data_IF_623763478056
#
_entry.id   IF_623763478056
#
_cell.length_a   1.000
_cell.length_b   1.000
_cell.length_c   1.000
_cell.angle_alpha   90.00
_cell.angle_beta   90.00
_cell.angle_gamma   90.00
#
_symmetry.space_group_name_H-M   'P 1'
#
loop_
_entity.id
_entity.type
_entity.pdbx_description
1 polymer ?
#
# COMPACT_ATOMS: atom_id res chain seq x y z
N UNK A 1 -68.98 -17.05 -37.21
CA UNK A 1 -70.05 -16.38 -37.51
C UNK A 1 -69.25 -14.94 -37.81
N UNK A 2 -69.80 -14.49 -39.52
CA UNK A 2 -69.60 -13.15 -39.75
C UNK A 2 -68.03 -12.48 -39.74
N UNK A 3 -66.98 -12.28 -40.52
CA UNK A 3 -67.13 -12.21 -42.06
C UNK A 3 -67.86 -10.49 -42.04
N UNK A 4 -66.74 -9.82 -42.90
CA UNK A 4 -66.81 -9.03 -44.40
C UNK A 4 -66.10 -7.60 -44.08
N UNK A 5 -65.06 -8.09 -44.86
CA UNK A 5 -63.77 -6.84 -46.13
C UNK A 5 -65.03 -4.82 -46.04
N UNK A 6 -63.84 -4.57 -46.20
CA UNK A 6 -63.44 -3.97 -47.46
C UNK A 6 -62.20 -2.95 -47.22
N UNK A 7 -61.19 -2.89 -48.41
CA UNK A 7 -60.19 -1.93 -48.65
C UNK A 7 -60.46 -0.88 -49.59
N UNK A 8 -60.20 0.59 -49.22
CA UNK A 8 -59.22 1.25 -51.04
C UNK A 8 -58.56 2.10 -50.32
N UNK A 9 -57.33 2.09 -50.85
CA UNK A 9 -56.16 3.17 -51.03
C UNK A 9 -57.39 4.31 -51.90
N UNK A 10 -56.64 5.78 -51.61
CA UNK A 10 -56.41 6.85 -52.91
C UNK A 10 -55.53 7.72 -52.49
N UNK A 11 -54.68 8.06 -53.14
CA UNK A 11 -53.39 8.97 -53.66
C UNK A 11 -53.45 10.27 -53.66
N UNK A 12 -52.55 11.15 -53.15
CA UNK A 12 -51.59 11.88 -54.11
C UNK A 12 -51.75 13.83 -53.16
N UNK A 13 -50.25 14.02 -52.98
CA UNK A 13 -50.25 15.31 -53.33
C UNK A 13 -49.94 16.47 -51.80
N UNK A 14 -48.97 17.07 -52.20
CA UNK A 14 -48.58 18.03 -51.85
C UNK A 14 -49.10 18.80 -51.26
N UNK A 15 -48.53 20.44 -50.31
CA UNK A 15 -47.18 21.00 -50.36
C UNK A 15 -47.02 21.79 -49.00
N UNK A 16 -45.61 21.98 -48.76
CA UNK A 16 -45.25 23.08 -47.72
C UNK A 16 -45.36 23.67 -47.04
N UNK A 17 -44.74 24.20 -45.81
CA UNK A 17 -44.16 25.42 -45.19
C UNK A 17 -44.93 26.20 -44.30
N UNK A 18 -44.47 26.22 -42.89
CA UNK A 18 -44.00 26.90 -41.82
C UNK A 18 -44.53 28.33 -41.89
N UNK A 19 -44.89 28.48 -40.62
CA UNK A 19 -44.65 29.78 -39.75
C UNK A 19 -44.94 29.62 -38.23
N UNK A 20 -44.29 30.52 -37.93
CA UNK A 20 -43.86 30.63 -36.11
C UNK A 20 -44.79 30.57 -34.97
N UNK A 21 -44.51 29.79 -33.75
CA UNK A 21 -44.87 30.95 -32.25
C UNK A 21 -46.25 31.29 -31.70
N UNK A 22 -46.54 30.41 -31.01
CA UNK A 22 -46.11 30.63 -29.51
C UNK A 22 -46.87 30.38 -28.56
N UNK A 23 -45.67 30.04 -27.50
CA UNK A 23 -46.12 29.53 -26.16
C UNK A 23 -46.76 28.56 -25.87
N UNK A 24 -46.18 27.70 -24.66
CA UNK A 24 -46.60 27.08 -23.29
C UNK A 24 -47.07 26.00 -22.93
N UNK A 25 -46.14 24.51 -22.47
CA UNK A 25 -46.49 24.23 -20.65
C UNK A 25 -44.92 23.32 -21.01
N UNK A 26 -44.36 23.70 -20.31
CA UNK A 26 -42.90 23.45 -19.80
C UNK A 26 -43.25 22.19 -18.45
N UNK A 27 -42.44 20.55 -19.61
CA UNK A 27 -42.50 19.88 -18.30
C UNK A 27 -41.06 19.93 -17.40
N UNK A 28 -41.31 20.56 -16.20
CA UNK A 28 -40.41 20.71 -15.15
C UNK A 28 -40.15 19.05 -14.78
N UNK A 29 -39.30 18.47 -14.76
CA UNK A 29 -38.68 17.11 -14.69
C UNK A 29 -37.57 18.21 -14.25
N UNK A 30 -37.49 17.84 -12.95
CA UNK A 30 -36.18 18.58 -12.25
C UNK A 30 -34.75 17.59 -11.96
N UNK A 31 -33.95 18.07 -13.41
CA UNK A 31 -32.66 17.09 -13.59
C UNK A 31 -31.82 18.55 -12.51
N UNK A 32 -31.78 17.65 -11.30
CA UNK A 32 -30.67 18.44 -10.15
C UNK A 32 -29.08 18.82 -10.91
N UNK A 33 -28.93 19.89 -11.44
CA UNK A 33 -27.45 19.96 -11.60
C UNK A 33 -27.22 19.81 -10.06
N UNK A 34 -26.91 18.49 -9.60
CA UNK A 34 -25.98 18.42 -8.47
C UNK A 34 -24.27 18.58 -9.05
N UNK A 35 -23.87 20.12 -8.48
CA UNK A 35 -22.41 20.24 -8.87
C UNK A 35 -21.56 19.31 -8.33
N UNK A 36 -20.89 19.07 -9.43
CA UNK A 36 -19.63 18.37 -9.07
C UNK A 36 -18.53 18.50 -7.86
N UNK A 37 -18.55 19.69 -7.40
CA UNK A 37 -18.23 19.99 -5.89
C UNK A 37 -18.85 19.15 -4.89
N UNK A 38 -20.18 18.63 -4.94
CA UNK A 38 -21.31 18.32 -4.01
C UNK A 38 -20.77 16.68 -4.05
N UNK A 39 -20.51 16.29 -4.88
CA UNK A 39 -20.11 14.72 -5.02
C UNK A 39 -19.02 14.32 -4.20
N UNK A 40 -18.03 15.59 -4.82
CA UNK A 40 -16.41 15.62 -4.39
C UNK A 40 -16.33 15.92 -3.17
N UNK A 41 -17.27 16.60 -2.65
CA UNK A 41 -17.49 16.06 -1.14
C UNK A 41 -18.06 15.35 -0.50
N UNK A 42 -18.69 14.55 -1.30
CA UNK A 42 -18.93 12.53 -0.81
C UNK A 42 -17.74 12.09 -1.05
N UNK A 43 -17.02 12.50 -1.58
CA UNK A 43 -16.19 11.09 -2.22
C UNK A 43 -14.68 11.60 -1.45
N UNK A 44 -14.64 12.58 -0.44
CA UNK A 44 -13.74 12.96 0.19
C UNK A 44 -13.46 13.42 1.89
N UNK A 45 -14.38 12.66 1.96
CA UNK A 45 -14.22 12.88 3.73
C UNK A 45 -13.19 12.28 4.60
N UNK A 46 -12.16 12.64 4.43
CA UNK A 46 -10.98 12.14 5.34
C UNK A 46 -11.14 12.52 6.77
N UNK A 47 -10.98 11.66 7.63
CA UNK A 47 -11.09 12.28 9.17
C UNK A 47 -9.70 13.12 9.33
N UNK A 48 -9.23 13.96 10.50
CA UNK A 48 -7.81 14.86 10.83
C UNK A 48 -7.19 12.92 10.64
N UNK A 49 -5.62 13.55 10.35
CA UNK A 49 -4.51 12.95 10.66
C UNK A 49 -4.29 12.34 12.64
N UNK A 50 -4.37 11.83 12.57
CA UNK A 50 -3.85 10.98 13.97
C UNK A 50 -2.82 11.74 14.64
N UNK A 51 -2.36 11.64 15.36
CA UNK A 51 -1.14 11.86 15.84
C UNK A 51 0.10 10.49 15.47
N UNK A 52 1.30 11.56 15.21
CA UNK A 52 2.71 10.40 14.78
C UNK A 52 3.10 9.68 16.01
N UNK A 53 3.23 7.84 15.37
CA UNK A 53 4.10 6.92 16.30
C UNK A 53 4.96 7.85 16.46
N UNK A 54 5.59 6.82 17.67
CA UNK A 54 6.93 6.64 17.70
C UNK A 54 7.38 6.33 16.76
N UNK A 55 8.83 6.92 16.94
CA UNK A 55 10.18 6.82 15.54
C UNK A 55 10.50 5.31 15.96
N UNK A 56 10.50 4.32 14.27
CA UNK A 56 10.93 2.59 14.76
C UNK A 56 12.36 3.13 15.56
N UNK A 57 13.40 4.05 15.42
CA UNK A 57 14.72 4.49 15.93
C UNK A 57 14.89 5.34 16.33
N UNK A 58 15.93 5.30 17.64
CA UNK A 58 15.88 6.35 18.67
C UNK A 58 17.32 7.06 17.84
N UNK A 59 17.81 7.13 16.92
CA UNK A 59 18.75 7.25 16.31
C UNK A 59 19.16 6.80 15.01
N UNK A 60 20.03 7.42 14.10
CA UNK A 60 20.50 6.66 13.10
C UNK A 60 19.85 7.31 11.89
N UNK A 61 18.54 7.72 11.63
CA UNK A 61 17.27 7.81 11.23
C UNK A 61 16.75 6.55 11.29
N UNK A 62 15.20 6.83 12.14
CA UNK A 62 14.32 6.15 11.95
C UNK A 62 12.71 7.04 11.16
N UNK A 63 11.46 5.70 11.14
CA UNK A 63 10.70 6.23 10.55
C UNK A 63 9.27 6.42 11.47
N UNK A 64 8.80 7.07 11.09
CA UNK A 64 7.26 7.63 12.23
C UNK A 64 5.84 7.63 11.36
N UNK A 65 4.78 7.05 11.74
CA UNK A 65 3.98 6.71 10.80
C UNK A 65 2.36 8.03 11.65
N UNK A 66 1.41 8.54 10.66
CA UNK A 66 0.61 8.52 10.97
C UNK A 66 -0.60 8.02 9.70
N UNK A 67 -1.96 8.09 10.30
CA UNK A 67 -2.83 7.61 9.83
C UNK A 67 -4.30 8.46 9.60
N UNK A 68 -4.94 8.36 8.99
CA UNK A 68 -6.55 8.72 8.98
C UNK A 68 -7.66 7.63 8.27
N UNK A 69 -8.56 7.82 8.33
CA UNK A 69 -9.59 6.92 7.94
C UNK A 69 -11.01 7.49 7.18
N UNK A 70 -11.31 6.55 6.13
CA UNK A 70 -11.93 7.63 5.06
C UNK A 70 -13.27 7.04 5.75
N UNK A 71 -14.47 8.21 5.76
CA UNK A 71 -15.33 8.13 6.54
C UNK A 71 -16.71 7.80 5.41
N UNK A 72 -16.19 8.05 4.12
CA UNK A 72 -16.69 8.19 2.88
C UNK A 72 -17.01 6.63 2.61
N UNK A 73 -17.64 6.18 1.31
CA UNK A 73 -17.61 5.20 0.80
C UNK A 73 -16.51 5.34 -0.25
N UNK A 74 -15.52 6.22 -0.72
CA UNK A 74 -14.33 5.96 -1.02
C UNK A 74 -13.95 7.61 -1.08
N UNK A 75 -12.61 7.14 -1.02
CA UNK A 75 -11.93 8.53 -0.46
C UNK A 75 -10.55 8.40 -1.37
N UNK A 76 -9.99 9.81 -2.34
CA UNK A 76 -8.83 9.56 -2.63
C UNK A 76 -7.74 10.06 -1.86
N UNK A 77 -6.58 9.40 -2.20
CA UNK A 77 -5.22 9.76 -1.39
C UNK A 77 -4.80 8.66 -0.53
N UNK A 78 -3.68 9.01 0.23
CA UNK A 78 -3.01 7.67 0.91
C UNK A 78 -4.00 7.88 2.68
N UNK A 79 -3.98 6.80 2.91
CA UNK A 79 -4.82 6.39 4.42
C UNK A 79 -3.38 6.87 5.39
N UNK A 80 -2.30 6.59 5.09
CA UNK A 80 -0.72 6.65 5.82
C UNK A 80 -0.06 8.23 5.52
N UNK A 81 0.79 8.82 6.13
CA UNK A 81 1.90 8.95 5.94
C UNK A 81 3.16 8.94 6.96
N UNK A 82 4.64 9.27 6.33
CA UNK A 82 5.43 8.93 6.90
C UNK A 82 6.19 10.42 6.95
N UNK A 83 7.80 10.06 8.29
CA UNK A 83 8.12 10.78 8.20
C UNK A 83 9.75 10.54 9.12
N UNK A 84 10.98 11.00 8.64
CA UNK A 84 11.80 10.55 8.87
C UNK A 84 12.31 11.24 10.55
N UNK A 85 12.84 10.52 11.11
CA UNK A 85 13.11 10.97 12.79
C UNK A 85 14.06 10.68 13.16
N UNK A 86 14.80 11.06 14.05
CA UNK A 86 15.99 10.69 15.25
C UNK A 86 17.42 10.38 14.16
N UNK A 87 17.39 11.37 13.50
CA UNK A 87 18.21 11.21 12.73
C UNK A 87 19.96 11.56 12.89
N UNK A 88 20.08 11.55 14.15
CA UNK A 88 21.25 11.76 15.32
C UNK A 88 21.82 10.56 14.67
N UNK A 89 23.65 10.11 15.15
CA UNK A 89 24.30 9.21 15.13
C UNK A 89 23.99 8.31 16.05
N UNK A 90 24.00 7.44 16.44
CA UNK A 90 23.77 6.16 17.43
C UNK A 90 25.11 6.08 18.06
N UNK A 91 25.39 6.40 19.38
CA UNK A 91 26.45 6.39 20.19
C UNK A 91 27.40 5.10 19.58
N UNK A 92 26.78 4.36 19.83
CA UNK A 92 27.44 2.76 18.96
C UNK A 92 26.99 2.16 17.78
N UNK A 93 27.65 2.22 16.84
CA UNK A 93 27.67 1.42 15.62
C UNK A 93 26.48 0.15 15.59
N UNK A 94 25.81 -0.01 15.68
CA UNK A 94 24.76 -0.92 15.42
C UNK A 94 23.48 -1.04 14.14
N UNK A 95 23.81 -2.19 12.95
CA UNK A 95 22.99 -2.37 11.63
C UNK A 95 21.26 -2.75 12.33
N UNK A 96 20.80 -2.33 12.36
CA UNK A 96 19.34 -2.38 12.64
C UNK A 96 18.07 -3.39 12.12
N UNK A 97 18.76 -3.98 11.25
CA UNK A 97 18.48 -5.39 10.47
C UNK A 97 19.46 -6.82 11.23
N UNK A 98 20.54 -6.29 11.39
CA UNK A 98 21.22 -7.22 12.18
C UNK A 98 20.45 -7.23 13.60
N UNK A 99 19.98 -6.34 14.06
CA UNK A 99 19.09 -6.81 15.84
C UNK A 99 18.03 -7.41 15.35
N UNK A 100 17.40 -7.27 14.22
CA UNK A 100 16.03 -7.80 13.83
C UNK A 100 16.17 -9.71 13.44
N UNK A 101 17.22 -9.56 12.81
CA UNK A 101 18.24 -10.93 12.85
C UNK A 101 17.97 -11.63 13.91
N UNK A 102 18.97 -11.04 15.02
CA UNK A 102 19.06 -11.60 16.28
C UNK A 102 17.96 -11.91 17.18
N UNK A 103 17.28 -11.51 16.97
CA UNK A 103 15.96 -11.64 18.11
C UNK A 103 15.64 -13.29 17.60
N UNK A 104 15.77 -13.93 16.42
CA UNK A 104 15.47 -15.64 16.31
C UNK A 104 16.69 -16.06 16.91
N UNK A 105 17.89 -16.02 17.48
CA UNK A 105 19.47 -16.51 17.96
C UNK A 105 18.83 -17.38 18.93
N UNK A 106 17.35 -17.48 19.84
CA UNK A 106 16.93 -18.11 21.03
C UNK A 106 15.49 -19.02 20.49
N UNK A 107 15.77 -19.11 18.86
CA UNK A 107 15.00 -19.46 18.35
C UNK A 107 14.87 -21.04 17.39
N UNK A 108 14.45 -21.97 17.58
CA UNK A 108 14.57 -23.06 16.80
C UNK A 108 14.51 -23.05 15.38
N UNK A 109 15.30 -22.76 14.39
CA UNK A 109 14.83 -22.96 13.12
C UNK A 109 15.36 -24.53 12.14
N UNK A 110 13.86 -25.26 11.48
CA UNK A 110 14.34 -26.49 11.54
C UNK A 110 15.10 -27.37 12.12
N UNK A 111 14.85 -27.39 14.10
CA UNK A 111 15.05 -28.20 15.42
C UNK A 111 16.44 -27.28 15.63
N UNK A 112 17.22 -26.50 15.05
CA UNK A 112 18.54 -26.23 15.55
C UNK A 112 18.36 -24.85 15.80
N UNK A 113 19.72 -24.53 17.01
CA UNK A 113 19.72 -23.01 17.01
C UNK A 113 20.68 -22.51 15.73
N UNK A 114 20.52 -21.09 15.67
CA UNK A 114 21.36 -20.00 14.74
C UNK A 114 21.56 -19.10 15.63
N UNK A 115 23.07 -18.53 14.98
CA UNK A 115 23.31 -16.79 15.20
C UNK A 115 23.21 -16.45 14.34
N UNK A 116 22.07 -15.73 14.09
CA UNK A 116 21.98 -14.88 13.06
C UNK A 116 21.97 -13.63 12.52
N UNK A 117 22.79 -13.40 11.56
CA UNK A 117 22.94 -11.64 10.93
C UNK A 117 22.22 -11.57 9.88
N UNK A 118 22.69 -10.32 9.74
CA UNK A 118 21.65 -9.36 8.40
C UNK A 118 22.42 -10.43 7.54
N UNK A 119 21.68 -10.67 6.36
CA UNK A 119 22.13 -11.19 4.56
C UNK A 119 20.68 -9.99 3.75
N UNK A 120 22.00 -9.56 2.81
CA UNK A 120 21.50 -7.73 2.01
C UNK A 120 21.15 -8.56 0.88
N UNK A 121 19.66 -8.94 0.45
CA UNK A 121 19.35 -9.32 -0.76
C UNK A 121 18.84 -8.61 -1.67
N UNK A 122 19.41 -7.63 -2.53
CA UNK A 122 19.31 -7.27 -3.48
C UNK A 122 18.29 -7.03 -4.79
N UNK A 123 17.30 -8.09 -4.64
CA UNK A 123 16.36 -8.62 -5.30
C UNK A 123 14.69 -8.09 -4.39
N UNK A 124 15.10 -8.30 -2.95
CA UNK A 124 14.08 -8.24 -1.87
C UNK A 124 14.87 -7.37 -1.10
N UNK A 125 14.86 -6.35 -1.01
CA UNK A 125 15.75 -5.56 -0.01
C UNK A 125 14.83 -5.27 1.19
N UNK A 126 14.00 -5.15 1.28
CA UNK A 126 12.88 -4.58 2.49
C UNK A 126 12.83 -6.20 2.77
N UNK A 127 12.82 -7.82 2.64
CA UNK A 127 12.59 -8.81 3.44
C UNK A 127 13.67 -8.83 4.56
N UNK A 128 13.01 -9.44 5.60
CA UNK A 128 14.32 -9.89 6.67
C UNK A 128 15.01 -10.99 5.76
N UNK A 129 16.04 -11.41 4.95
CA UNK A 129 17.04 -11.99 4.97
C UNK A 129 17.92 -12.47 6.12
N UNK A 130 18.06 -13.50 6.58
CA UNK A 130 19.06 -13.46 7.44
C UNK A 130 20.30 -14.58 7.75
N UNK A 131 21.29 -14.66 7.68
CA UNK A 131 22.43 -15.77 7.45
C UNK A 131 22.46 -16.49 9.04
N UNK A 132 21.91 -17.90 8.99
CA UNK A 132 22.29 -18.55 10.19
C UNK A 132 23.77 -19.20 10.45
N UNK A 133 23.90 -18.81 11.34
CA UNK A 133 25.59 -20.32 11.82
C UNK A 133 25.08 -20.96 12.56
N UNK A 134 25.07 -22.28 13.03
CA UNK A 134 24.58 -22.99 13.77
C UNK A 134 25.63 -22.94 14.95
N UNK A 135 24.52 -22.80 15.91
CA UNK A 135 25.27 -22.31 17.31
C UNK A 135 26.54 -23.39 18.32
N UNK A 136 25.34 -24.97 17.65
CA UNK A 136 26.48 -26.37 17.99
C UNK A 136 27.91 -26.37 17.09
N UNK A 137 28.82 -26.36 17.32
CA UNK A 137 29.33 -26.95 16.45
C UNK A 137 29.40 -28.61 17.40
N UNK A 138 29.08 -29.38 16.18
CA UNK A 138 29.83 -30.83 16.30
C UNK A 138 31.46 -30.86 16.37
N UNK A 139 31.43 -31.62 17.68
CA UNK A 139 33.07 -31.56 17.92
C UNK A 139 33.60 -32.49 16.80
N UNK A 140 33.28 -32.21 15.50
CA UNK A 140 34.22 -32.82 14.31
C UNK A 140 35.34 -32.42 14.32
N UNK A 141 36.37 -33.08 14.63
CA UNK A 141 37.47 -33.26 14.29
C UNK A 141 37.55 -33.05 12.76
N UNK A 142 38.59 -32.57 11.68
CA UNK A 142 38.47 -32.93 11.03
C UNK A 142 37.38 -31.42 9.82
N UNK A 143 38.25 -29.68 10.26
CA UNK A 143 38.02 -28.90 9.11
C UNK A 143 36.96 -29.14 8.38
N UNK A 144 35.60 -29.00 8.82
CA UNK A 144 34.11 -29.24 8.25
C UNK A 144 33.69 -27.25 8.85
N UNK A 145 33.24 -26.99 7.56
CA UNK A 145 32.65 -25.48 7.65
C UNK A 145 31.46 -25.88 7.97
N UNK A 146 31.48 -24.57 9.12
CA UNK A 146 30.18 -24.55 10.28
C UNK A 146 28.52 -24.50 9.59
N UNK A 147 27.67 -25.04 9.49
CA UNK A 147 26.88 -25.20 8.56
C UNK A 147 26.35 -23.34 8.35
N UNK A 148 26.06 -23.38 7.58
CA UNK A 148 25.61 -21.44 7.26
C UNK A 148 24.03 -21.77 6.20
N UNK A 149 22.90 -21.59 6.72
CA UNK A 149 21.96 -21.10 5.85
C UNK A 149 21.15 -19.78 5.76
N UNK A 150 21.04 -19.43 5.04
CA UNK A 150 20.44 -17.95 4.52
C UNK A 150 18.47 -18.05 4.12
N UNK A 151 18.08 -17.59 5.43
CA UNK A 151 16.21 -17.81 5.05
C UNK A 151 15.73 -16.16 5.64
N UNK A 152 15.01 -16.46 4.58
CA UNK A 152 13.59 -14.81 5.00
C UNK A 152 12.84 -15.40 6.35
N UNK A 153 13.43 -15.04 7.28
CA UNK A 153 13.01 -15.16 8.79
C UNK A 153 11.27 -14.22 8.89
N UNK A 154 11.46 -13.02 7.84
CA UNK A 154 10.43 -12.55 7.88
C UNK A 154 9.71 -11.85 6.47
N UNK A 155 8.52 -11.46 6.34
CA UNK A 155 8.10 -10.87 5.20
C UNK A 155 8.99 -9.15 5.05
N UNK A 156 8.82 -8.43 5.69
CA UNK A 156 9.24 -7.57 5.63
C UNK A 156 10.43 -7.21 6.93
N UNK A 157 11.20 -6.21 6.33
CA UNK A 157 11.75 -5.53 7.66
C UNK A 157 11.36 -4.04 8.61
N UNK A 158 11.44 -3.96 9.62
CA UNK A 158 10.93 -2.80 10.48
C UNK A 158 10.89 -1.57 9.39
N UNK A 159 10.29 -0.63 9.45
CA UNK A 159 10.04 0.44 8.88
C UNK A 159 11.13 1.27 9.59
N UNK A 160 12.35 1.75 8.65
CA UNK A 160 13.53 2.97 8.52
C UNK A 160 15.01 1.91 8.80
N UNK A 161 14.59 0.33 8.42
CA UNK A 161 15.35 -0.33 8.05
C UNK A 161 16.58 0.42 6.88
N UNK A 162 17.86 0.41 6.46
CA UNK A 162 18.62 0.99 5.58
C UNK A 162 18.45 -0.92 4.14
N UNK A 163 17.79 -0.36 3.02
CA UNK A 163 17.72 -1.40 2.22
C UNK A 163 19.19 -2.22 2.09
N UNK A 164 19.90 -1.06 1.49
CA UNK A 164 20.91 -1.34 0.81
C UNK A 164 22.21 -0.81 1.76
N UNK A 165 23.20 -1.61 1.97
CA UNK A 165 24.59 -0.96 2.13
C UNK A 165 24.95 0.03 1.61
N UNK A 166 25.25 1.09 2.43
CA UNK A 166 26.13 2.53 2.16
C UNK A 166 25.08 3.47 1.34
N UNK A 167 23.98 2.82 1.15
CA UNK A 167 23.28 4.14 1.09
C UNK A 167 21.89 4.56 2.33
N UNK A 168 21.10 5.75 1.96
CA UNK A 168 20.16 6.43 3.05
C UNK A 168 18.71 5.71 2.61
N UNK A 169 19.02 4.60 1.54
CA UNK A 169 17.24 4.34 1.11
C UNK A 169 17.09 3.43 2.69
N UNK A 170 15.39 3.39 3.03
CA UNK A 170 14.67 3.07 3.78
C UNK A 170 14.29 2.59 3.60
N UNK A 171 13.98 1.21 4.37
CA UNK A 171 12.28 0.33 4.07
C UNK A 171 11.69 0.68 4.94
N UNK A 172 10.15 1.11 3.81
CA UNK A 172 8.81 1.52 4.43
C UNK A 172 7.62 0.85 3.80
N UNK A 173 6.94 0.37 4.76
CA UNK A 173 6.08 -0.63 4.21
C UNK A 173 6.45 -1.78 3.58
N UNK A 174 7.64 -2.14 3.38
CA UNK A 174 8.11 -3.11 2.83
C UNK A 174 8.39 -2.49 1.26
N UNK A 175 8.49 -1.86 0.98
CA UNK A 175 9.31 -0.74 -0.06
C UNK A 175 10.53 -0.44 0.09
N UNK A 176 11.52 -0.39 -0.41
CA UNK A 176 12.55 0.18 -0.47
C UNK A 176 12.75 1.69 -1.58
N UNK A 177 12.53 2.99 -0.32
CA UNK A 177 12.28 4.32 -0.53
C UNK A 177 13.73 5.20 -0.26
#
# INVERSE_FOLDING_TARGET
>A
MNSIFLILLLISSRTSSETEENSSQLENASESEQTNSELEAISSRWTDWSEWSPCSRSCDGGVARQFRKCQALKCRGEYVRYKICNIQPCPVFRDFRDEQCAAFNNVLYQGSLFVWSAEYDERNPCSLTCRGKASSFSNDLEGNEPLVVVAQLNDKVEDGTRCRQGSLDMCIDGKCL
#
